data_IF_732511864643
#
_entry.id   IF_732511864643
#
_cell.length_a   1.000
_cell.length_b   1.000
_cell.length_c   1.000
_cell.angle_alpha   90.00
_cell.angle_beta   90.00
_cell.angle_gamma   90.00
#
_symmetry.space_group_name_H-M   'P 1'
#
loop_
_entity.id
_entity.type
_entity.pdbx_description
1 polymer ?
#
# COMPACT_ATOMS: atom_id res chain seq x y z
N UNK A 1 24.57 6.78 63.59
CA UNK A 1 23.43 6.65 62.67
C UNK A 1 22.71 7.59 61.96
N UNK A 2 23.34 7.51 60.86
CA UNK A 2 22.86 8.83 59.60
C UNK A 2 21.63 9.41 59.74
N UNK A 3 21.30 10.60 60.01
CA UNK A 3 20.04 11.30 60.18
C UNK A 3 18.97 10.58 59.21
N UNK A 4 17.79 10.71 59.59
CA UNK A 4 16.76 10.53 58.65
C UNK A 4 16.31 10.76 57.30
N UNK A 5 16.79 12.36 57.41
CA UNK A 5 17.28 13.47 56.07
C UNK A 5 17.73 13.18 55.61
N UNK A 6 18.94 12.69 55.88
CA UNK A 6 20.41 11.92 54.72
C UNK A 6 20.07 10.74 53.94
N UNK A 7 19.14 9.94 55.10
CA UNK A 7 18.66 8.74 54.24
C UNK A 7 17.91 8.73 53.29
N UNK A 8 16.69 10.03 53.18
CA UNK A 8 15.67 9.83 52.22
C UNK A 8 16.26 10.79 51.48
N UNK A 9 17.32 11.60 51.38
CA UNK A 9 18.08 12.61 50.25
C UNK A 9 18.97 11.41 49.42
N UNK A 10 19.73 10.69 50.12
CA UNK A 10 20.28 9.05 49.56
C UNK A 10 19.76 8.39 48.87
N UNK A 11 18.40 7.86 49.32
CA UNK A 11 17.46 6.92 48.48
C UNK A 11 17.00 8.05 47.38
N UNK A 12 16.57 9.47 47.17
CA UNK A 12 16.41 10.16 46.27
C UNK A 12 16.98 10.05 45.23
N UNK A 13 18.07 10.39 45.69
CA UNK A 13 19.28 10.35 44.69
C UNK A 13 19.42 9.18 43.79
N UNK A 14 19.38 7.85 44.56
CA UNK A 14 20.00 6.42 44.18
C UNK A 14 18.44 5.64 43.17
N UNK A 15 17.48 6.55 43.53
CA UNK A 15 16.21 6.27 42.67
C UNK A 15 16.59 7.17 41.18
N UNK A 16 16.93 8.45 41.14
CA UNK A 16 17.11 9.17 40.55
C UNK A 16 18.48 8.61 39.11
N UNK A 17 19.26 7.93 39.51
CA UNK A 17 20.34 7.53 39.32
C UNK A 17 19.86 6.55 38.37
N UNK A 18 18.87 5.47 39.29
CA UNK A 18 18.62 4.32 38.20
C UNK A 18 17.84 4.60 37.53
N UNK A 19 16.54 5.56 37.48
CA UNK A 19 15.94 6.56 36.26
C UNK A 19 16.64 6.63 35.05
N UNK A 20 17.89 7.70 35.44
CA UNK A 20 18.86 8.11 34.58
C UNK A 20 19.79 7.26 33.64
N UNK A 21 19.68 5.96 34.50
CA UNK A 21 20.70 4.96 33.83
C UNK A 21 19.78 4.14 32.86
N UNK A 22 18.24 3.93 33.61
CA UNK A 22 17.44 3.19 32.42
C UNK A 22 16.99 4.38 31.31
N UNK A 23 17.36 5.08 31.12
CA UNK A 23 16.75 5.74 30.31
C UNK A 23 18.31 6.41 29.20
N UNK A 24 19.19 5.99 29.92
CA UNK A 24 20.24 6.42 29.04
C UNK A 24 20.76 4.78 28.48
N UNK A 25 20.15 3.85 29.14
CA UNK A 25 20.69 2.62 28.46
C UNK A 25 19.16 2.41 27.11
N UNK A 26 17.58 2.73 27.38
CA UNK A 26 16.80 2.56 26.70
C UNK A 26 17.28 3.64 25.74
N UNK A 27 17.71 4.59 25.66
CA UNK A 27 18.45 5.27 24.48
C UNK A 27 19.55 4.58 23.61
N UNK A 28 20.59 3.76 24.57
CA UNK A 28 21.63 3.13 23.82
C UNK A 28 21.07 1.70 23.23
N UNK A 29 20.29 1.21 23.44
CA UNK A 29 19.74 0.09 23.43
C UNK A 29 18.69 -0.20 21.97
N UNK A 30 18.75 1.05 20.98
CA UNK A 30 17.86 1.13 19.87
C UNK A 30 18.79 0.99 18.53
N UNK A 31 20.29 0.71 18.55
CA UNK A 31 21.16 0.38 17.17
C UNK A 31 21.56 -0.85 17.22
N UNK A 32 20.97 -1.76 18.05
CA UNK A 32 21.93 -3.31 17.60
C UNK A 32 20.94 -4.04 17.42
N UNK A 33 20.66 -4.83 16.35
CA UNK A 33 19.97 -5.72 15.71
C UNK A 33 18.33 -5.76 15.14
N UNK A 34 18.55 -5.33 13.88
CA UNK A 34 17.24 -5.38 13.38
C UNK A 34 17.91 -5.04 11.53
N UNK A 35 19.11 -5.11 11.37
CA UNK A 35 19.48 -4.42 10.23
C UNK A 35 20.76 -4.82 9.71
N UNK A 36 20.85 -6.71 9.51
CA UNK A 36 21.82 -7.04 9.59
C UNK A 36 21.60 -8.93 8.82
N UNK A 37 20.49 -9.05 9.07
CA UNK A 37 19.71 -10.81 8.90
C UNK A 37 19.09 -10.65 7.62
N UNK A 38 18.67 -9.68 6.96
CA UNK A 38 17.92 -10.02 5.72
C UNK A 38 18.82 -9.17 4.31
N UNK A 39 19.42 -8.61 4.83
CA UNK A 39 20.55 -8.31 3.29
C UNK A 39 21.97 -8.83 3.53
N UNK A 40 22.47 -9.39 4.32
CA UNK A 40 23.91 -10.02 4.21
C UNK A 40 23.26 -12.01 3.95
N UNK A 41 22.15 -12.30 3.98
CA UNK A 41 21.62 -13.36 4.00
C UNK A 41 21.63 -13.31 2.28
N UNK A 42 20.89 -12.46 1.84
CA UNK A 42 20.31 -12.45 0.18
C UNK A 42 21.64 -12.74 -0.73
N UNK A 43 23.02 -11.50 0.27
CA UNK A 43 23.83 -11.43 -1.04
C UNK A 43 25.10 -12.69 -0.36
N UNK A 44 24.84 -12.85 0.65
CA UNK A 44 26.15 -14.71 0.53
C UNK A 44 25.14 -15.63 -0.32
N UNK A 45 23.78 -15.58 0.00
CA UNK A 45 22.78 -16.93 -0.56
C UNK A 45 22.84 -17.04 -2.16
N UNK A 46 23.19 -15.54 -2.64
CA UNK A 46 23.73 -15.37 -4.58
C UNK A 46 24.77 -15.62 -4.74
N UNK A 47 25.79 -15.08 -4.02
CA UNK A 47 27.44 -15.16 -3.81
C UNK A 47 27.82 -16.93 -4.26
N UNK A 48 26.88 -17.18 -2.93
CA UNK A 48 27.40 -19.11 -2.80
C UNK A 48 26.22 -19.85 -4.17
N UNK A 49 25.22 -19.42 -4.77
CA UNK A 49 24.53 -19.83 -5.57
C UNK A 49 25.42 -19.43 -6.74
N UNK A 50 26.04 -18.08 -7.77
CA UNK A 50 26.49 -18.31 -8.22
C UNK A 50 28.09 -18.69 -8.39
N UNK A 51 28.95 -19.02 -7.38
CA UNK A 51 29.98 -19.78 -7.53
C UNK A 51 29.67 -21.05 -7.36
N UNK A 52 28.31 -21.57 -7.26
CA UNK A 52 28.26 -23.09 -7.29
C UNK A 52 28.06 -22.99 -9.11
N UNK A 53 27.65 -21.99 -9.67
CA UNK A 53 27.16 -22.09 -10.68
C UNK A 53 28.09 -21.21 -12.08
N UNK A 54 29.52 -21.92 -11.40
CA UNK A 54 30.79 -21.06 -12.63
C UNK A 54 31.42 -22.41 -12.71
N UNK A 55 31.16 -23.59 -12.04
CA UNK A 55 31.84 -24.49 -12.70
C UNK A 55 30.39 -25.38 -13.70
N UNK A 56 30.59 -25.26 -14.84
CA UNK A 56 29.93 -26.29 -16.35
C UNK A 56 28.68 -25.75 -16.24
N UNK A 57 28.26 -25.29 -17.29
CA UNK A 57 27.07 -25.41 -18.30
C UNK A 57 25.55 -26.07 -17.97
N UNK A 58 24.73 -25.00 -17.96
CA UNK A 58 23.53 -25.31 -18.22
C UNK A 58 22.64 -26.29 -17.47
N UNK A 59 21.38 -24.67 -17.02
CA UNK A 59 19.79 -24.82 -17.29
C UNK A 59 19.02 -25.89 -16.02
N UNK A 60 18.24 -25.04 -15.62
CA UNK A 60 16.77 -25.80 -15.27
C UNK A 60 16.93 -25.73 -13.94
N UNK A 61 16.12 -25.63 -12.90
CA UNK A 61 14.47 -25.66 -13.30
C UNK A 61 14.03 -25.80 -11.85
N UNK A 62 12.80 -24.80 -11.06
CA UNK A 62 11.59 -25.37 -10.84
C UNK A 62 10.28 -24.67 -10.84
N UNK A 63 9.38 -25.58 -11.36
CA UNK A 63 8.26 -25.73 -11.81
C UNK A 63 7.68 -26.82 -12.60
N UNK A 64 7.85 -28.44 -11.51
CA UNK A 64 6.84 -28.97 -11.47
C UNK A 64 6.16 -29.60 -12.84
N UNK A 65 6.15 -31.14 -13.15
CA UNK A 65 5.14 -31.91 -13.74
C UNK A 65 5.79 -33.24 -14.77
N UNK A 66 5.72 -34.21 -14.26
CA UNK A 66 5.35 -35.48 -14.84
C UNK A 66 6.37 -36.28 -15.41
N UNK A 67 6.70 -37.24 -15.04
CA UNK A 67 7.75 -38.80 -15.58
C UNK A 67 7.29 -39.84 -16.40
N UNK A 68 7.99 -39.92 -17.63
CA UNK A 68 7.71 -40.57 -18.97
C UNK A 68 9.14 -40.34 -19.85
N UNK A 69 10.64 -41.10 -19.48
CA UNK A 69 10.35 -42.38 -20.68
C UNK A 69 11.29 -42.55 -21.59
N UNK A 70 12.23 -43.01 -21.27
CA UNK A 70 13.26 -43.59 -22.60
C UNK A 70 13.36 -43.27 -23.81
N UNK A 71 14.31 -42.93 -24.18
CA UNK A 71 15.31 -43.45 -25.39
C UNK A 71 16.71 -43.09 -26.16
N UNK A 72 17.47 -43.00 -26.28
CA UNK A 72 18.68 -42.92 -27.17
C UNK A 72 18.24 -42.32 -28.38
N UNK A 73 19.34 -41.28 -29.02
CA UNK A 73 19.74 -40.71 -30.85
C UNK A 73 20.19 -40.09 -30.67
N UNK A 74 21.78 -40.07 -31.34
CA UNK A 74 22.25 -39.12 -32.19
C UNK A 74 22.02 -37.56 -32.27
N UNK A 75 23.61 -37.29 -31.72
CA UNK A 75 23.93 -35.90 -31.22
C UNK A 75 24.11 -35.03 -32.38
N UNK A 76 23.70 -35.09 -33.68
CA UNK A 76 23.71 -34.24 -34.87
C UNK A 76 22.68 -33.57 -35.52
N UNK A 77 21.53 -33.25 -35.25
CA UNK A 77 20.55 -32.97 -35.36
C UNK A 77 19.56 -31.65 -34.76
N UNK A 78 20.06 -31.52 -33.33
CA UNK A 78 19.54 -30.95 -32.66
C UNK A 78 20.37 -29.82 -32.42
N UNK A 79 21.55 -29.48 -32.98
CA UNK A 79 22.67 -27.93 -33.52
C UNK A 79 21.79 -27.40 -34.53
N UNK A 80 21.25 -27.63 -35.17
CA UNK A 80 20.69 -27.21 -36.55
C UNK A 80 19.56 -26.34 -35.96
N UNK A 81 18.38 -27.08 -35.22
CA UNK A 81 17.14 -26.84 -34.76
C UNK A 81 17.01 -26.00 -33.97
N UNK A 82 18.13 -26.08 -32.95
CA UNK A 82 18.72 -25.07 -31.89
C UNK A 82 18.64 -23.64 -32.42
N UNK A 83 20.01 -23.95 -33.62
CA UNK A 83 20.16 -22.40 -33.87
C UNK A 83 19.11 -21.55 -34.77
N UNK A 84 18.05 -22.65 -35.50
CA UNK A 84 17.08 -22.45 -36.13
C UNK A 84 16.15 -21.05 -34.82
N UNK A 85 15.66 -22.05 -33.68
CA UNK A 85 15.01 -21.35 -32.96
C UNK A 85 15.68 -20.17 -31.90
N UNK A 86 16.86 -20.25 -31.83
CA UNK A 86 17.49 -18.37 -31.47
C UNK A 86 17.56 -17.58 -32.34
N UNK A 87 17.62 -17.93 -33.67
CA UNK A 87 17.46 -16.85 -34.85
C UNK A 87 16.17 -16.03 -34.67
N UNK A 88 14.85 -17.29 -34.97
CA UNK A 88 13.72 -17.28 -34.93
C UNK A 88 13.45 -16.43 -33.26
N UNK A 89 13.85 -16.79 -32.29
CA UNK A 89 13.49 -15.86 -31.30
C UNK A 89 14.42 -14.44 -31.49
N UNK A 90 15.43 -14.13 -31.75
CA UNK A 90 16.08 -12.81 -32.52
C UNK A 90 15.19 -12.01 -33.37
N UNK A 91 14.41 -13.21 -34.56
CA UNK A 91 14.01 -11.87 -34.93
C UNK A 91 12.41 -11.15 -34.42
N UNK A 92 11.97 -12.54 -33.82
CA UNK A 92 10.47 -12.21 -33.03
C UNK A 92 10.96 -10.94 -32.17
N UNK A 93 11.96 -10.58 -31.94
CA UNK A 93 12.62 -9.39 -30.69
C UNK A 93 12.70 -8.26 -30.94
N UNK A 94 13.43 -8.52 -32.55
CA UNK A 94 13.83 -7.05 -33.46
C UNK A 94 12.56 -6.68 -34.24
N UNK A 95 11.43 -7.19 -34.42
CA UNK A 95 10.11 -6.62 -35.28
C UNK A 95 9.37 -6.55 -33.71
N UNK A 96 9.40 -6.96 -32.95
CA UNK A 96 8.54 -6.08 -31.41
C UNK A 96 9.05 -4.66 -30.75
N UNK A 97 10.33 -4.72 -31.15
CA UNK A 97 11.53 -3.71 -31.09
C UNK A 97 10.93 -2.36 -32.27
N UNK A 98 10.64 -2.58 -33.16
CA UNK A 98 10.36 -1.82 -34.75
C UNK A 98 9.07 -1.44 -33.94
N UNK A 99 8.04 -2.22 -33.80
CA UNK A 99 6.53 -1.72 -33.30
C UNK A 99 6.39 -1.05 -32.11
N UNK A 100 7.34 -0.54 -31.69
CA UNK A 100 7.29 0.11 -30.17
C UNK A 100 7.63 1.61 -30.62
N UNK A 101 8.26 1.72 -31.94
CA UNK A 101 9.50 3.20 -32.10
C UNK A 101 8.33 3.97 -32.90
N UNK A 102 8.19 5.11 -32.03
CA UNK A 102 6.63 6.41 -32.87
C UNK A 102 7.34 6.44 -34.23
N UNK A 103 6.98 6.51 -35.32
CA UNK A 103 7.48 6.78 -36.61
C UNK A 103 7.33 8.24 -36.65
N UNK A 104 8.72 9.24 -36.62
CA UNK A 104 8.73 10.45 -37.37
C UNK A 104 7.81 10.84 -38.47
N UNK A 105 6.79 12.07 -37.64
CA UNK A 105 5.86 12.50 -39.06
C UNK A 105 6.53 13.38 -40.42
N UNK A 106 6.22 13.39 -41.44
CA UNK A 106 7.03 13.93 -42.50
C UNK A 106 6.79 15.50 -42.19
N UNK A 107 8.02 16.02 -42.43
CA UNK A 107 7.98 17.17 -42.54
C UNK A 107 7.02 17.82 -42.89
N UNK A 108 6.58 19.11 -42.60
CA UNK A 108 4.92 19.75 -43.00
C UNK A 108 6.02 20.99 -44.08
N UNK A 109 5.75 21.05 -44.76
CA UNK A 109 5.93 21.77 -45.81
C UNK A 109 6.08 23.65 -45.30
N UNK A 110 6.41 24.31 -44.81
CA UNK A 110 6.53 25.21 -43.90
C UNK A 110 6.59 26.19 -45.76
N UNK A 111 5.87 26.90 -46.43
CA UNK A 111 5.53 28.01 -47.18
C UNK A 111 6.04 29.19 -46.70
N UNK A 112 7.60 29.33 -46.61
CA UNK A 112 7.99 30.61 -46.04
C UNK A 112 7.03 31.98 -47.30
N UNK A 113 6.68 32.66 -46.95
CA UNK A 113 6.97 34.31 -47.13
C UNK A 113 7.63 34.96 -47.37
N UNK A 114 8.90 34.92 -48.04
CA UNK A 114 9.93 35.82 -47.58
C UNK A 114 9.71 37.45 -48.20
N UNK A 115 10.15 37.99 -46.74
CA UNK A 115 10.30 39.60 -47.27
C UNK A 115 11.00 39.72 -46.71
N UNK A 116 12.28 39.51 -47.07
CA UNK A 116 13.64 39.79 -46.87
C UNK A 116 14.31 40.89 -48.02
N UNK A 117 14.44 41.79 -48.21
CA UNK A 117 15.23 42.97 -48.81
C UNK A 117 15.56 43.91 -47.39
N UNK A 118 16.78 43.68 -47.64
CA UNK A 118 17.62 45.43 -47.70
C UNK A 118 17.58 46.04 -46.22
N UNK A 119 18.33 46.24 -45.43
CA UNK A 119 19.17 47.80 -45.09
C UNK A 119 19.15 48.22 -43.70
N UNK A 120 20.71 48.39 -43.07
CA UNK A 120 20.87 49.54 -42.10
C UNK A 120 21.02 49.38 -40.63
N UNK A 121 21.78 48.99 -40.52
CA UNK A 121 22.68 50.18 -39.44
C UNK A 121 22.75 50.42 -37.93
N UNK A 122 23.33 49.45 -37.21
CA UNK A 122 23.59 49.97 -35.81
C UNK A 122 23.52 51.53 -35.09
N UNK A 123 22.74 51.72 -34.39
CA UNK A 123 23.37 52.84 -33.19
C UNK A 123 22.92 52.66 -31.93
N UNK A 124 23.64 53.62 -31.15
CA UNK A 124 24.20 53.73 -29.68
C UNK A 124 23.13 54.25 -29.15
N UNK A 125 22.71 54.18 -28.03
CA UNK A 125 22.21 55.18 -26.57
C UNK A 125 21.12 56.03 -27.10
N UNK A 126 20.34 55.92 -25.17
CA UNK A 126 19.15 55.76 -25.13
C UNK A 126 18.69 57.35 -25.37
N UNK A 127 17.45 57.17 -25.25
CA UNK A 127 16.63 58.10 -24.19
C UNK A 127 15.09 57.83 -23.95
N UNK A 128 14.36 58.27 -23.24
CA UNK A 128 13.40 58.31 -22.52
C UNK A 128 11.94 58.88 -22.96
N UNK A 129 11.01 58.62 -23.76
CA UNK A 129 10.04 59.49 -23.59
C UNK A 129 8.61 58.86 -23.88
N UNK A 130 7.58 58.25 -22.72
CA UNK A 130 6.14 58.90 -22.54
C UNK A 130 5.25 58.08 -23.39
N UNK A 131 4.66 57.34 -22.53
CA UNK A 131 3.09 56.88 -23.30
C UNK A 131 1.96 56.42 -22.10
N UNK A 132 1.39 57.14 -21.32
CA UNK A 132 0.72 56.19 -20.18
C UNK A 132 -1.01 56.02 -20.70
N UNK A 133 -1.39 54.93 -20.09
CA UNK A 133 -2.65 54.37 -19.37
C UNK A 133 -3.39 52.95 -19.70
N UNK A 134 -3.63 52.23 -18.75
CA UNK A 134 -4.38 51.26 -18.50
C UNK A 134 -4.19 50.58 -17.35
N UNK A 135 -3.76 50.83 -16.15
CA UNK A 135 -4.04 49.59 -15.08
C UNK A 135 -5.51 49.41 -14.90
N UNK A 136 -6.11 48.31 -15.00
CA UNK A 136 -7.22 47.66 -13.71
C UNK A 136 -7.61 46.03 -14.28
N UNK A 137 -7.31 45.10 -14.00
CA UNK A 137 -8.27 44.55 -13.36
C UNK A 137 -8.64 43.65 -13.98
N UNK A 138 -8.83 42.55 -15.08
CA UNK A 138 -10.51 41.54 -14.74
C UNK A 138 -10.26 40.24 -14.80
N UNK A 139 -10.53 39.99 -13.02
CA UNK A 139 -10.76 38.57 -12.00
C UNK A 139 -11.12 38.14 -12.83
N UNK A 140 -10.68 36.44 -12.55
CA UNK A 140 -11.23 35.05 -12.43
C UNK A 140 -10.67 34.00 -12.85
N UNK A 141 -10.46 32.82 -12.20
CA UNK A 141 -11.78 32.60 -10.66
C UNK A 141 -10.67 31.56 -9.37
N UNK A 142 -11.01 32.56 -8.56
CA UNK A 142 -10.28 31.79 -7.23
C UNK A 142 -11.63 30.45 -6.64
N UNK A 143 -12.95 30.20 -7.46
CA UNK A 143 -13.96 29.81 -6.97
C UNK A 143 -13.42 27.82 -6.91
N UNK A 144 -12.45 27.55 -7.32
CA UNK A 144 -11.96 26.04 -7.39
C UNK A 144 -11.04 25.87 -5.99
N UNK A 145 -10.46 26.57 -5.55
CA UNK A 145 -9.88 26.48 -3.97
C UNK A 145 -10.31 26.29 -3.06
N UNK A 146 -11.96 27.30 -3.16
CA UNK A 146 -12.80 27.28 -1.60
C UNK A 146 -13.31 25.92 -1.95
N UNK A 147 -14.08 25.19 -3.16
CA UNK A 147 -14.33 23.94 -2.86
C UNK A 147 -13.79 23.10 -2.67
N UNK A 148 -12.36 23.32 -3.18
CA UNK A 148 -11.30 22.04 -2.54
C UNK A 148 -11.58 21.68 -0.46
N UNK A 149 -11.64 23.11 0.01
CA UNK A 149 -11.09 23.15 0.80
C UNK A 149 -12.34 23.06 1.67
N UNK A 150 -13.43 23.27 1.52
CA UNK A 150 -14.79 22.47 2.18
C UNK A 150 -15.06 21.16 1.61
N UNK A 151 -15.08 20.26 0.97
CA UNK A 151 -14.78 19.11 0.55
C UNK A 151 -13.98 18.24 1.20
N UNK A 152 -12.65 18.58 1.43
CA UNK A 152 -11.95 18.19 1.94
C UNK A 152 -12.19 17.98 3.88
N UNK A 153 -12.42 19.13 4.31
CA UNK A 153 -12.89 19.14 5.64
C UNK A 153 -14.03 18.63 5.81
N UNK A 154 -15.43 18.38 5.12
CA UNK A 154 -16.25 17.39 4.88
C UNK A 154 -15.71 15.82 5.31
N UNK A 155 -14.91 15.87 4.35
CA UNK A 155 -14.17 14.19 3.95
C UNK A 155 -13.39 13.84 5.67
N UNK A 156 -12.86 14.85 6.60
CA UNK A 156 -11.78 15.01 7.62
C UNK A 156 -13.32 14.49 8.74
N UNK A 157 -14.21 15.63 8.74
CA UNK A 157 -14.97 14.89 9.68
C UNK A 157 -15.93 14.13 9.56
N UNK A 158 -16.20 13.33 8.39
CA UNK A 158 -16.99 11.66 8.36
C UNK A 158 -16.41 10.65 8.60
N UNK A 159 -14.72 10.88 8.09
CA UNK A 159 -13.58 10.22 8.47
C UNK A 159 -13.40 9.48 10.08
N UNK A 160 -13.05 10.68 10.66
CA UNK A 160 -13.17 11.15 12.32
C UNK A 160 -14.80 10.61 12.99
N UNK A 161 -15.93 10.75 12.29
CA UNK A 161 -17.06 10.52 12.50
C UNK A 161 -16.90 8.73 13.03
N UNK A 162 -16.68 8.06 11.61
CA UNK A 162 -16.68 7.04 11.29
C UNK A 162 -15.91 6.17 12.52
N UNK A 163 -14.50 6.77 12.46
CA UNK A 163 -13.28 6.26 13.28
C UNK A 163 -13.85 6.20 15.18
N UNK A 164 -14.95 7.14 15.32
CA UNK A 164 -15.79 7.42 16.77
C UNK A 164 -16.48 6.16 17.26
N UNK A 165 -16.96 5.29 16.07
CA UNK A 165 -18.13 4.47 15.87
C UNK A 165 -18.20 3.31 16.62
N UNK A 166 -16.38 2.63 16.40
CA UNK A 166 -16.43 1.64 16.90
C UNK A 166 -14.45 1.34 16.62
N UNK A 167 -13.66 0.93 18.18
CA UNK A 167 -12.74 0.55 18.00
C UNK A 167 -11.96 -0.10 16.43
N UNK A 168 -12.85 -1.45 16.25
CA UNK A 168 -12.15 -1.52 14.67
C UNK A 168 -12.95 -0.92 13.57
N UNK A 169 -12.74 -0.35 12.74
CA UNK A 169 -13.49 -0.34 11.84
C UNK A 169 -12.68 -0.78 10.17
N UNK A 170 -13.83 -1.20 9.62
CA UNK A 170 -13.68 -2.71 8.78
C UNK A 170 -14.13 -1.31 7.36
N UNK A 171 -13.04 -1.27 6.67
CA UNK A 171 -13.44 0.15 5.47
C UNK A 171 -13.53 -1.11 4.15
N UNK A 172 -14.45 -1.36 3.15
CA UNK A 172 -14.85 -2.42 2.77
C UNK A 172 -15.72 -2.18 1.45
N UNK A 173 -15.46 -2.99 0.05
CA UNK A 173 -16.78 -3.00 -0.68
C UNK A 173 -17.60 -4.10 -0.58
N UNK A 174 -18.61 -3.95 -0.89
CA UNK A 174 -19.74 -4.82 -1.20
C UNK A 174 -18.98 -5.94 -2.14
N UNK A 175 -19.28 -5.95 -2.79
CA UNK A 175 -18.09 -6.85 -4.04
C UNK A 175 -17.30 -7.84 -4.17
N UNK A 176 -16.32 -6.77 -3.25
CA UNK A 176 -14.68 -7.55 -3.20
C UNK A 176 -14.82 -9.06 -2.35
N UNK A 177 -14.26 -9.56 -2.67
CA UNK A 177 -13.97 -11.22 -2.64
C UNK A 177 -13.37 -11.05 -0.62
N UNK A 178 -11.82 -10.32 -0.97
CA UNK A 178 -10.84 -10.08 0.20
C UNK A 178 -11.65 -9.50 1.47
N UNK A 179 -12.47 -8.38 1.00
CA UNK A 179 -13.44 -8.05 1.88
C UNK A 179 -14.35 -8.60 2.60
N UNK A 180 -15.08 -9.67 1.83
CA UNK A 180 -16.13 -10.62 2.24
C UNK A 180 -14.91 -11.73 3.15
N UNK A 181 -13.88 -11.88 3.11
CA UNK A 181 -13.00 -12.84 4.16
C UNK A 181 -12.92 -12.09 4.92
N UNK A 182 -12.41 -10.65 4.70
CA UNK A 182 -12.06 -10.13 6.17
C UNK A 182 -13.44 -10.05 7.33
N UNK A 183 -14.43 -9.61 6.88
CA UNK A 183 -15.87 -9.63 7.36
C UNK A 183 -16.18 -10.77 8.02
N UNK A 184 -15.82 -12.25 7.26
CA UNK A 184 -16.12 -13.77 7.84
C UNK A 184 -15.45 -13.64 8.64
N UNK A 185 -13.89 -13.53 8.99
CA UNK A 185 -13.25 -13.60 10.36
C UNK A 185 -13.49 -12.59 11.07
N UNK A 186 -13.75 -11.55 10.72
CA UNK A 186 -13.52 -10.15 12.47
C UNK A 186 -15.28 -9.95 12.55
N UNK A 187 -15.90 -10.86 11.93
CA UNK A 187 -17.75 -10.79 12.19
C UNK A 187 -17.94 -11.83 12.80
N UNK A 188 -17.82 -12.82 11.98
CA UNK A 188 -18.46 -14.25 12.58
C UNK A 188 -17.74 -15.19 13.41
N UNK A 189 -15.99 -15.13 13.04
CA UNK A 189 -15.49 -16.51 13.57
C UNK A 189 -14.87 -15.61 15.04
N UNK A 190 -14.89 -14.62 15.37
CA UNK A 190 -14.45 -13.93 16.62
C UNK A 190 -15.34 -13.26 17.66
N UNK A 191 -15.72 -13.25 18.75
CA UNK A 191 -16.78 -12.48 19.37
C UNK A 191 -15.51 -11.55 19.46
N UNK A 192 -16.09 -9.76 19.26
CA UNK A 192 -15.60 -9.09 19.41
C UNK A 192 -16.55 -7.96 19.80
N UNK A 193 -16.42 -7.31 21.24
CA UNK A 193 -17.28 -6.64 21.71
C UNK A 193 -16.27 -5.18 22.04
N UNK A 194 -16.55 -4.05 21.63
CA UNK A 194 -17.65 -3.51 20.98
C UNK A 194 -17.45 -4.00 19.44
N UNK A 195 -18.41 -4.37 18.85
CA UNK A 195 -18.89 -5.05 17.29
C UNK A 195 -18.17 -4.06 16.55
N UNK A 196 -17.26 -4.62 15.53
CA UNK A 196 -16.66 -4.14 14.26
C UNK A 196 -17.95 -3.48 13.90
N UNK A 197 -17.06 -2.02 12.99
CA UNK A 197 -17.68 -1.30 12.12
C UNK A 197 -17.61 -1.45 10.74
N UNK A 198 -18.76 -1.72 10.16
CA UNK A 198 -18.47 -1.79 8.73
C UNK A 198 -18.80 -0.44 7.60
N UNK A 199 -17.60 0.09 6.97
CA UNK A 199 -17.80 0.86 5.83
C UNK A 199 -17.90 0.61 4.57
N UNK A 200 -18.92 0.13 4.09
CA UNK A 200 -18.53 0.15 2.23
C UNK A 200 -18.62 1.21 1.63
N UNK A 201 -17.78 1.48 1.06
CA UNK A 201 -16.71 2.75 0.53
C UNK A 201 -17.67 2.68 -0.86
N UNK A 202 -18.17 1.59 -1.76
CA UNK A 202 -18.70 1.87 -2.97
C UNK A 202 -20.25 2.17 -2.62
N UNK A 203 -20.76 2.11 -1.65
CA UNK A 203 -22.28 2.45 -1.08
C UNK A 203 -21.98 3.77 -0.51
N UNK A 204 -21.02 4.31 -0.09
CA UNK A 204 -20.98 5.72 0.95
C UNK A 204 -20.99 7.27 0.08
N UNK A 205 -21.52 8.18 0.14
CA UNK A 205 -21.68 8.94 -0.98
C UNK A 205 -20.05 9.43 -0.82
N UNK A 206 -19.69 9.61 0.40
CA UNK A 206 -17.78 10.03 0.15
C UNK A 206 -16.62 8.87 0.02
N UNK A 207 -17.46 8.08 -0.18
CA UNK A 207 -16.80 6.68 -0.64
C UNK A 207 -15.11 6.98 -1.22
N UNK A 208 -15.45 7.16 -2.45
CA UNK A 208 -13.65 7.19 -3.36
C UNK A 208 -13.24 8.70 -2.22
N UNK A 209 -13.41 10.11 -1.86
CA UNK A 209 -12.69 10.61 -1.22
C UNK A 209 -12.00 10.17 0.31
N UNK A 210 -13.22 9.49 0.65
CA UNK A 210 -12.52 8.46 2.01
C UNK A 210 -11.69 7.62 1.79
N UNK A 211 -11.39 6.89 0.44
CA UNK A 211 -10.56 5.58 -0.07
C UNK A 211 -9.38 6.02 -0.12
N UNK A 212 -9.34 7.75 -0.71
CA UNK A 212 -8.38 8.76 -1.27
C UNK A 212 -7.51 8.96 0.14
N UNK A 213 -8.13 9.35 1.39
CA UNK A 213 -7.94 9.72 3.00
C UNK A 213 -7.05 8.76 3.35
N UNK A 214 -7.92 7.59 2.82
CA UNK A 214 -7.25 6.27 3.84
C UNK A 214 -5.95 6.14 3.04
N UNK A 215 -5.46 6.13 1.80
CA UNK A 215 -4.38 5.72 1.04
C UNK A 215 -3.24 6.46 1.53
N UNK A 216 -3.85 8.36 2.29
CA UNK A 216 -2.39 9.18 2.18
C UNK A 216 -2.73 8.58 4.66
N UNK A 217 -2.92 8.49 4.55
CA UNK A 217 -3.14 8.00 6.16
C UNK A 217 -2.39 6.74 6.39
N UNK A 218 -2.48 5.84 5.86
CA UNK A 218 -2.07 4.36 6.08
C UNK A 218 -1.58 3.46 4.71
N UNK A 219 -1.05 4.40 3.77
CA UNK A 219 -0.64 4.02 2.59
C UNK A 219 -1.13 3.37 1.84
N UNK A 220 -1.98 2.90 2.37
CA UNK A 220 -2.94 1.12 1.65
C UNK A 220 -4.22 1.95 0.59
N UNK A 221 -4.11 2.02 -0.61
CA UNK A 221 -5.17 2.60 -1.91
C UNK A 221 -5.88 1.00 -1.78
N UNK A 222 -6.04 0.04 -0.89
CA UNK A 222 -6.79 -1.62 -1.59
C UNK A 222 -7.79 -1.38 -0.19
N UNK A 223 -9.06 -2.39 -1.09
CA UNK A 223 -9.72 -2.85 0.28
C UNK A 223 -9.60 -3.97 0.23
N UNK A 224 -9.98 -4.76 1.46
CA UNK A 224 -10.87 -4.13 2.69
C UNK A 224 -9.53 -3.33 3.56
N UNK A 225 -9.45 -2.49 4.18
CA UNK A 225 -8.54 -1.67 4.62
C UNK A 225 -9.19 -1.70 6.43
N UNK A 226 -8.33 -2.43 7.74
CA UNK A 226 -8.99 -2.88 8.90
C UNK A 226 -7.83 -2.25 9.84
N UNK A 227 -8.84 -1.33 10.39
CA UNK A 227 -8.21 0.10 11.19
C UNK A 227 -8.63 -0.04 12.73
N UNK A 228 -7.42 -0.35 13.51
CA UNK A 228 -8.03 -0.53 15.00
C UNK A 228 -7.56 0.65 15.75
N UNK A 229 -8.44 2.01 16.70
CA UNK A 229 -8.17 2.61 17.13
C UNK A 229 -7.18 3.73 16.11
N UNK A 230 -8.19 3.83 14.93
CA UNK A 230 -7.24 4.46 13.50
C UNK A 230 -6.01 4.39 13.09
N UNK A 231 -5.71 3.40 13.75
CA UNK A 231 -4.09 2.25 12.99
C UNK A 231 -4.36 1.31 12.45
N UNK A 232 -3.57 0.83 11.34
CA UNK A 232 -4.08 0.02 10.25
C UNK A 232 -3.35 -1.09 10.50
N UNK A 233 -4.14 -2.41 10.35
CA UNK A 233 -3.71 -3.64 10.88
C UNK A 233 -3.35 -4.48 9.30
N UNK A 234 -3.98 -3.70 8.10
CA UNK A 234 -3.49 -4.45 6.78
C UNK A 234 -5.09 -4.84 5.96
N UNK A 235 -5.06 -5.29 4.93
CA UNK A 235 -6.59 -6.02 4.39
C UNK A 235 -6.56 -7.00 4.61
N UNK A 236 -7.07 -7.97 3.87
CA UNK A 236 -7.65 -9.29 3.63
C UNK A 236 -6.99 -10.90 3.87
N UNK A 237 -5.58 -10.21 3.64
CA UNK A 237 -4.71 -11.64 3.15
C UNK A 237 -3.85 -11.33 5.29
N UNK A 238 -3.52 -9.81 5.20
CA UNK A 238 -2.91 -9.64 6.76
C UNK A 238 -3.84 -10.11 7.61
N UNK A 239 -5.09 -9.64 7.72
CA UNK A 239 -6.04 -10.54 8.71
C UNK A 239 -6.43 -11.80 8.71
N UNK A 240 -6.65 -12.80 7.22
CA UNK A 240 -6.24 -13.99 7.07
C UNK A 240 -4.86 -15.04 7.65
N UNK A 241 -4.07 -14.34 7.58
CA UNK A 241 -2.84 -14.45 7.78
C UNK A 241 -3.07 -14.59 9.61
N UNK A 242 -2.89 -12.97 10.02
CA UNK A 242 -3.24 -13.01 11.65
C UNK A 242 -4.58 -14.30 12.62
N UNK A 243 -5.09 -14.09 11.40
CA UNK A 243 -6.45 -15.85 12.17
C UNK A 243 -5.81 -17.04 12.38
N UNK A 244 -4.98 -17.12 10.79
CA UNK A 244 -4.44 -18.26 10.73
C UNK A 244 -3.24 -18.94 11.72
N UNK A 245 -2.46 -17.78 11.99
CA UNK A 245 -1.63 -17.83 13.15
C UNK A 245 -1.53 -17.10 14.28
N UNK A 246 -3.24 -17.27 14.51
CA UNK A 246 -3.43 -17.71 16.07
C UNK A 246 -3.27 -16.34 16.70
N UNK A 247 -2.56 -15.15 15.72
CA UNK A 247 -1.92 -13.76 16.49
C UNK A 247 -3.26 -12.57 16.61
N UNK A 248 -4.38 -12.78 16.11
CA UNK A 248 -5.42 -11.81 15.98
C UNK A 248 -5.55 -10.96 17.37
N UNK A 249 -5.46 -11.84 18.00
CA UNK A 249 -6.47 -11.72 19.14
C UNK A 249 -5.25 -10.66 19.88
N UNK A 250 -3.75 -11.36 19.99
CA UNK A 250 -2.88 -10.45 20.57
C UNK A 250 -2.99 -9.12 20.06
N UNK A 251 -2.69 -8.95 18.53
CA UNK A 251 -2.91 -7.64 17.78
C UNK A 251 -4.02 -7.16 18.43
N UNK A 252 -4.93 -7.59 18.33
CA UNK A 252 -6.48 -6.62 18.62
C UNK A 252 -6.06 -5.70 20.10
N UNK A 253 -6.03 -7.17 20.74
CA UNK A 253 -5.22 -6.83 22.56
C UNK A 253 -4.26 -4.87 22.80
N UNK A 254 -3.34 -5.70 21.69
CA UNK A 254 -1.96 -4.36 21.81
C UNK A 254 -2.40 -3.36 21.30
N UNK A 255 -3.35 -3.35 20.45
CA UNK A 255 -3.88 -2.22 19.58
C UNK A 255 -5.08 -1.55 20.34
N UNK A 256 -6.01 -2.10 20.89
CA UNK A 256 -7.17 -1.78 21.42
C UNK A 256 -7.43 -0.78 22.41
N UNK A 257 -6.54 -1.31 23.54
CA UNK A 257 -6.45 -0.37 24.36
C UNK A 257 -7.48 -0.20 25.59
N UNK A 258 -8.04 0.76 26.02
CA UNK A 258 -8.92 1.02 26.71
C UNK A 258 -10.22 1.09 26.25
N UNK A 259 -10.30 1.26 24.79
CA UNK A 259 -11.59 0.87 24.12
C UNK A 259 -12.80 -0.34 23.44
N UNK A 260 -11.51 -1.25 24.06
CA UNK A 260 -11.97 -2.66 23.97
C UNK A 260 -12.13 -3.50 24.82
N UNK A 261 -13.84 -3.90 25.12
CA UNK A 261 -14.08 -4.68 26.13
C UNK A 261 -13.48 -6.36 26.27
N UNK A 262 -13.96 -6.68 24.64
CA UNK A 262 -13.66 -8.21 24.74
C UNK A 262 -13.45 -8.92 23.49
N UNK A 263 -12.43 -9.89 23.11
CA UNK A 263 -12.11 -10.63 21.74
C UNK A 263 -12.16 -11.66 22.07
N UNK A 264 -12.72 -12.79 21.51
CA UNK A 264 -12.52 -14.32 21.80
C UNK A 264 -12.71 -15.05 20.44
N UNK A 265 -12.41 -16.43 20.38
CA UNK A 265 -13.05 -17.15 18.89
C UNK A 265 -13.95 -17.47 19.68
N UNK A 266 -15.69 -17.57 18.21
CA UNK A 266 -16.44 -17.96 18.50
C UNK A 266 -16.57 -19.77 19.11
N UNK A 267 -17.17 -20.31 20.01
CA UNK A 267 -17.84 -21.96 19.87
C UNK A 267 -18.11 -22.28 19.24
N UNK A 268 -18.02 -23.46 18.43
CA UNK A 268 -18.33 -24.02 17.33
C UNK A 268 -19.70 -23.99 17.08
N UNK A 269 -20.47 -24.42 18.21
CA UNK A 269 -22.17 -24.38 18.62
C UNK A 269 -22.69 -23.17 18.52
N UNK A 270 -22.45 -21.86 18.47
CA UNK A 270 -22.57 -20.47 18.63
C UNK A 270 -22.88 -20.32 16.93
N UNK A 271 -21.99 -20.50 16.01
CA UNK A 271 -21.56 -20.23 14.55
C UNK A 271 -22.67 -20.95 13.68
N UNK A 272 -23.44 -21.69 14.45
CA UNK A 272 -24.61 -22.69 13.62
C UNK A 272 -25.51 -21.57 13.84
N UNK A 273 -26.15 -21.39 14.85
CA UNK A 273 -27.53 -20.41 15.40
C UNK A 273 -27.54 -19.45 14.51
N UNK A 274 -26.12 -18.57 14.00
CA UNK A 274 -26.21 -17.30 13.50
C UNK A 274 -26.28 -17.61 12.09
N UNK A 275 -25.50 -18.56 11.48
CA UNK A 275 -25.95 -18.76 10.22
C UNK A 275 -27.23 -19.29 9.74
N UNK A 276 -28.35 -20.04 10.16
CA UNK A 276 -29.29 -20.45 10.82
C UNK A 276 -30.24 -18.90 10.74
N UNK A 277 -29.94 -18.10 11.29
CA UNK A 277 -30.95 -16.87 11.54
C UNK A 277 -30.83 -15.99 10.58
N UNK A 278 -29.44 -15.74 9.95
CA UNK A 278 -29.36 -15.11 8.34
C UNK A 278 -29.88 -15.73 7.48
N UNK A 279 -30.24 -17.23 7.41
CA UNK A 279 -30.48 -17.91 6.16
C UNK A 279 -32.53 -17.41 6.30
N UNK A 280 -32.94 -17.53 7.68
CA UNK A 280 -34.04 -17.07 7.88
C UNK A 280 -34.83 -16.18 7.76
N UNK A 281 -33.54 -14.74 8.00
CA UNK A 281 -34.11 -13.24 7.42
C UNK A 281 -33.46 -13.13 6.18
N UNK A 282 -32.68 -13.88 5.37
CA UNK A 282 -32.68 -13.74 4.09
C UNK A 282 -33.83 -14.00 2.74
N UNK A 283 -34.83 -15.12 3.80
CA UNK A 283 -36.06 -15.64 2.93
C UNK A 283 -37.12 -15.23 3.20
N UNK A 284 -36.99 -13.80 4.02
CA UNK A 284 -38.35 -12.91 4.83
C UNK A 284 -38.32 -11.52 4.06
N UNK A 285 -37.00 -11.35 2.91
CA UNK A 285 -36.97 -10.54 1.99
C UNK A 285 -38.16 -10.95 0.47
N UNK A 286 -39.16 -9.93 0.57
CA UNK A 286 -39.53 -10.16 -0.41
C UNK A 286 -38.72 -9.81 -1.78
N UNK A 287 -38.59 -10.96 -2.97
CA UNK A 287 -37.84 -10.74 -3.94
C UNK A 287 -38.99 -10.11 -4.80
N UNK A 288 -38.14 -8.46 -5.03
CA UNK A 288 -39.39 -7.52 -5.92
C UNK A 288 -39.13 -8.17 -7.18
N UNK A 289 -39.48 -9.16 -7.77
CA UNK A 289 -39.79 -9.13 -9.58
C UNK A 289 -39.89 -7.49 -9.61
N UNK A 290 -39.17 -7.49 -10.92
CA UNK A 290 -38.81 -6.14 -11.75
C UNK A 290 -37.60 -6.34 -12.90
#
# INVERSE_FOLDING_TARGET
MPSMRRIKVFSLLLVMAIITLLFYTSSSSSKFDLESSQTGDFFYKTKSALERTSVGGGASTAGRGKVVGTSTGSEEDDKEASKARLKEAAQIAKDNANLKAPKPDPPSKVVGIGSAAEGAEKSVAGRKKFGTAGGSEAQVPVKEEEKGNQEEEEVKAEFNSILKKAPIIIFSKSYCPHSARAKGILLEKYLIDPKPYVVELDQHPLGAKLQAKLADLTGRKTVPNVLINGLTIGGGDDVAELDSSRKLVDKVRNLGGKRMLEVKLRPIEEAKETVKEKVEEEKDEPHGLR
#
